data_IF_819885778876
#
_entry.id   IF_819885778876
#
_cell.length_a   1.000
_cell.length_b   1.000
_cell.length_c   1.000
_cell.angle_alpha   90.00
_cell.angle_beta   90.00
_cell.angle_gamma   90.00
#
_symmetry.space_group_name_H-M   'P 1'
#
loop_
_entity.id
_entity.type
_entity.pdbx_description
1 polymer ?
#
# COMPACT_ATOMS: atom_id res chain seq x y z
N UNK A 1 13.10 18.62 17.25
CA UNK A 1 12.14 18.07 17.09
C UNK A 1 11.70 16.68 18.18
N UNK A 2 10.80 17.37 18.45
CA UNK A 2 9.99 16.23 19.34
C UNK A 2 9.30 15.24 18.31
N UNK A 3 8.79 13.79 19.31
CA UNK A 3 8.53 12.71 18.51
C UNK A 3 7.12 12.56 17.74
N UNK A 4 6.29 13.96 17.82
CA UNK A 4 5.52 14.26 17.33
C UNK A 4 5.69 14.36 15.27
N UNK A 5 6.50 15.89 16.03
CA UNK A 5 7.24 16.53 14.76
C UNK A 5 8.06 15.25 13.77
N UNK A 6 8.81 14.73 14.63
CA UNK A 6 9.43 13.44 14.07
C UNK A 6 8.23 12.08 12.81
N UNK A 7 6.98 11.76 13.92
CA UNK A 7 6.12 10.83 13.06
C UNK A 7 6.02 11.39 11.84
N UNK A 8 5.26 13.08 12.01
CA UNK A 8 4.59 13.67 10.59
C UNK A 8 5.57 14.02 9.61
N UNK A 9 7.00 13.56 9.55
CA UNK A 9 7.89 14.16 8.68
C UNK A 9 8.44 12.70 8.43
N UNK A 10 8.56 11.58 9.19
CA UNK A 10 9.18 10.29 8.75
C UNK A 10 7.55 9.25 8.23
N UNK A 11 6.62 9.67 9.16
CA UNK A 11 5.61 8.44 9.00
C UNK A 11 5.62 7.09 10.35
N UNK A 12 7.06 7.50 10.95
CA UNK A 12 7.10 6.08 11.72
C UNK A 12 7.29 6.76 13.40
N UNK A 13 6.65 5.72 13.98
CA UNK A 13 6.59 6.04 15.23
C UNK A 13 7.13 4.60 16.10
N UNK A 14 8.07 4.65 16.87
CA UNK A 14 8.85 3.65 17.52
C UNK A 14 8.48 3.75 19.30
N UNK A 15 7.88 3.13 19.34
CA UNK A 15 8.34 2.49 21.21
C UNK A 15 9.61 3.18 22.28
N UNK A 16 10.40 2.74 21.18
CA UNK A 16 11.83 2.72 21.86
C UNK A 16 12.59 3.43 21.06
N UNK A 17 13.02 4.54 21.08
CA UNK A 17 14.24 5.45 20.62
C UNK A 17 15.62 5.30 20.51
N UNK A 18 16.34 3.92 21.26
CA UNK A 18 17.23 3.59 21.58
C UNK A 18 16.97 1.86 22.04
N UNK A 19 17.90 1.38 21.33
CA UNK A 19 17.90 0.04 21.35
C UNK A 19 18.61 -0.88 22.45
N UNK A 20 18.22 -1.64 22.96
CA UNK A 20 19.07 -2.26 23.87
C UNK A 20 20.00 -3.30 22.85
N UNK A 21 21.59 -3.70 23.22
CA UNK A 21 22.71 -3.15 22.39
C UNK A 21 22.66 -5.53 22.27
N UNK A 22 21.78 -6.18 22.98
CA UNK A 22 22.13 -7.49 23.29
C UNK A 22 20.49 -8.01 23.17
N UNK A 23 20.56 -9.60 22.30
CA UNK A 23 19.52 -10.08 22.35
C UNK A 23 18.36 -10.62 24.05
N UNK A 24 18.99 -10.70 24.94
CA UNK A 24 18.59 -11.30 26.14
C UNK A 24 18.45 -9.64 27.12
N UNK A 25 18.82 -8.89 26.31
CA UNK A 25 18.03 -7.14 27.02
C UNK A 25 16.93 -6.76 26.28
N UNK A 26 16.97 -7.31 24.58
CA UNK A 26 15.44 -7.32 24.15
C UNK A 26 14.08 -7.76 24.51
N UNK A 27 14.88 -9.17 24.60
CA UNK A 27 13.85 -10.33 25.76
C UNK A 27 13.41 -10.05 26.59
N UNK A 28 13.83 -9.00 27.16
CA UNK A 28 13.18 -8.78 28.86
C UNK A 28 12.44 -7.41 28.50
N UNK A 29 12.34 -7.16 27.16
CA UNK A 29 11.44 -5.52 27.10
C UNK A 29 9.94 -6.21 27.07
N UNK A 30 8.91 -5.45 27.44
CA UNK A 30 7.52 -5.72 27.83
C UNK A 30 6.95 -5.52 26.41
N UNK A 31 7.66 -4.29 26.01
CA UNK A 31 7.10 -4.16 24.12
C UNK A 31 8.53 -4.08 23.29
N UNK A 32 7.79 -5.05 22.73
CA UNK A 32 9.22 -5.32 21.82
C UNK A 32 9.51 -4.11 20.81
N UNK A 33 10.55 -4.38 20.33
CA UNK A 33 11.50 -3.36 19.15
C UNK A 33 10.60 -3.64 18.61
N UNK A 34 9.71 -2.87 17.95
CA UNK A 34 8.74 -2.36 16.61
C UNK A 34 8.91 -1.36 16.17
N UNK A 35 7.65 -0.93 14.93
CA UNK A 35 7.85 -0.05 14.52
C UNK A 35 6.39 0.02 14.24
N UNK A 36 5.64 1.59 14.08
CA UNK A 36 4.27 1.79 13.32
C UNK A 36 4.50 2.65 12.19
N UNK A 37 4.40 2.06 11.05
CA UNK A 37 4.27 2.60 9.75
C UNK A 37 3.44 3.05 8.62
N UNK A 38 3.36 4.26 7.97
CA UNK A 38 2.47 4.96 7.45
C UNK A 38 2.95 4.93 5.93
N UNK A 39 3.50 4.61 4.92
CA UNK A 39 4.74 4.19 3.98
C UNK A 39 4.27 5.77 2.90
N UNK A 40 2.93 5.75 3.34
CA UNK A 40 2.23 6.45 1.78
C UNK A 40 2.06 8.25 2.59
N UNK A 41 2.61 8.44 3.85
CA UNK A 41 2.13 9.56 4.62
C UNK A 41 2.79 10.83 4.01
N UNK A 42 2.28 11.72 3.26
CA UNK A 42 2.66 13.24 2.89
C UNK A 42 3.20 13.58 3.71
N UNK A 43 4.16 14.68 4.60
CA UNK A 43 4.71 15.78 5.26
C UNK A 43 3.49 16.45 4.74
N UNK A 44 3.00 17.53 5.68
CA UNK A 44 1.87 18.84 5.69
C UNK A 44 3.21 19.65 5.00
N UNK A 45 4.49 19.87 4.42
CA UNK A 45 5.26 21.06 3.66
C UNK A 45 5.50 19.93 2.53
N UNK A 46 5.26 20.26 1.57
CA UNK A 46 5.84 19.19 0.20
C UNK A 46 7.82 19.18 -0.05
N UNK A 47 8.33 20.74 0.38
CA UNK A 47 9.17 20.72 0.41
C UNK A 47 10.39 19.62 1.32
N UNK A 48 9.58 19.08 2.25
CA UNK A 48 10.07 17.65 3.09
C UNK A 48 9.85 16.45 2.65
N UNK A 49 9.66 16.44 1.25
CA UNK A 49 9.32 15.04 0.60
C UNK A 49 9.85 15.01 -0.50
N UNK A 50 11.07 14.80 -1.22
CA UNK A 50 11.78 15.37 -2.70
C UNK A 50 11.38 14.02 -3.32
N UNK A 51 10.99 14.54 -4.46
CA UNK A 51 10.61 13.63 -5.78
C UNK A 51 11.62 13.99 -6.72
N UNK A 52 12.52 12.30 -7.05
CA UNK A 52 13.57 11.96 -7.53
C UNK A 52 13.03 11.18 -9.07
N UNK A 53 13.49 11.95 -10.18
CA UNK A 53 13.08 11.62 -11.63
C UNK A 53 13.82 10.50 -12.02
N UNK A 54 14.21 9.61 -10.60
CA UNK A 54 15.37 8.60 -11.71
C UNK A 54 15.19 7.00 -10.59
N UNK A 55 15.43 6.01 -10.78
CA UNK A 55 15.36 5.00 -10.02
C UNK A 55 16.29 5.22 -8.78
N UNK A 56 15.61 4.32 -8.22
CA UNK A 56 16.52 4.17 -6.42
C UNK A 56 17.77 3.71 -7.10
N UNK A 57 19.17 4.38 -6.30
CA UNK A 57 20.41 3.41 -6.69
C UNK A 57 20.68 2.31 -5.52
N UNK A 58 20.54 1.04 -5.96
CA UNK A 58 20.50 0.16 -4.89
C UNK A 58 21.99 -0.70 -4.60
N UNK A 59 22.49 -0.93 -3.40
CA UNK A 59 23.74 -1.59 -3.10
C UNK A 59 23.55 -2.86 -4.09
N UNK A 60 24.48 -2.91 -4.35
CA UNK A 60 24.98 -4.32 -5.53
C UNK A 60 25.80 -5.57 -4.81
N UNK A 61 25.57 -5.61 -3.31
CA UNK A 61 26.16 -6.66 -2.48
C UNK A 61 24.90 -7.68 -2.74
N UNK A 62 25.36 -9.07 -3.18
CA UNK A 62 24.12 -10.06 -3.14
C UNK A 62 23.64 -10.04 -1.68
N UNK A 63 21.96 -10.40 -2.04
CA UNK A 63 21.19 -10.00 -0.76
C UNK A 63 21.32 -9.21 0.02
N UNK A 64 21.70 -7.73 -0.02
CA UNK A 64 21.51 -6.36 0.35
C UNK A 64 20.27 -5.68 0.28
N UNK A 65 20.22 -5.19 -1.64
CA UNK A 65 19.75 -4.77 -2.32
C UNK A 65 18.51 -3.24 -1.09
N UNK A 66 19.31 -2.68 -0.50
CA UNK A 66 19.36 -1.32 0.28
C UNK A 66 19.51 -0.33 -0.78
N UNK A 67 18.55 0.82 -0.86
CA UNK A 67 18.40 2.31 -1.33
C UNK A 67 20.17 2.64 -0.45
N UNK A 68 20.87 3.54 -1.67
CA UNK A 68 21.26 4.92 -1.33
C UNK A 68 20.51 5.57 -0.64
N UNK A 69 21.13 6.71 0.58
CA UNK A 69 20.52 6.82 1.75
C UNK A 69 21.68 8.03 2.34
N UNK A 70 20.85 9.01 3.08
CA UNK A 70 21.70 10.07 3.81
C UNK A 70 22.85 9.41 5.06
N UNK A 71 22.72 7.96 5.02
CA UNK A 71 23.98 6.97 6.52
C UNK A 71 25.10 6.33 5.07
N UNK A 72 24.91 6.47 3.61
CA UNK A 72 25.79 6.01 3.09
C UNK A 72 26.90 6.90 2.95
N UNK A 73 27.99 6.51 3.37
CA UNK A 73 29.64 6.96 3.10
C UNK A 73 29.86 7.58 1.33
N UNK A 74 29.98 8.53 0.91
CA UNK A 74 30.36 9.33 -0.43
C UNK A 74 31.88 8.55 -0.28
N UNK A 75 32.56 8.06 -1.57
CA UNK A 75 33.79 8.54 -2.17
C UNK A 75 34.32 9.18 -3.16
N UNK A 76 34.16 10.56 -3.16
CA UNK A 76 34.22 11.37 -4.56
C UNK A 76 35.42 10.80 -5.22
N UNK A 77 36.39 10.36 -4.54
CA UNK A 77 37.90 10.37 -5.22
C UNK A 77 37.50 8.90 -6.48
N UNK A 78 36.75 8.09 -6.15
CA UNK A 78 35.94 7.13 -7.02
C UNK A 78 35.02 7.26 -7.45
N UNK A 79 34.16 7.65 -7.61
CA UNK A 79 32.67 8.43 -7.70
C UNK A 79 32.05 6.73 -6.88
N UNK A 80 32.20 6.22 -5.72
CA UNK A 80 31.89 5.37 -4.88
C UNK A 80 31.07 5.64 -3.85
N UNK A 81 30.12 4.56 -3.63
CA UNK A 81 29.58 4.50 -1.75
C UNK A 81 29.69 3.51 -1.16
N UNK A 82 29.42 3.33 0.18
CA UNK A 82 29.68 2.32 0.92
C UNK A 82 28.14 2.72 1.55
N UNK A 83 27.52 0.85 1.51
CA UNK A 83 26.51 0.99 2.20
C UNK A 83 26.25 1.21 3.50
N UNK A 84 25.42 1.53 3.99
CA UNK A 84 25.19 1.88 5.42
C UNK A 84 24.80 0.87 6.15
N UNK A 85 24.10 -0.72 5.22
CA UNK A 85 23.62 -1.96 6.16
C UNK A 85 24.88 -2.86 5.58
N UNK A 86 25.58 -2.92 4.67
CA UNK A 86 26.08 -4.51 4.50
C UNK A 86 27.89 -3.69 4.46
N UNK A 87 27.74 -2.62 4.36
CA UNK A 87 29.17 -2.01 4.94
C UNK A 87 29.91 -2.26 3.42
N UNK A 88 29.32 -2.96 2.25
CA UNK A 88 30.32 -2.64 0.93
C UNK A 88 30.63 -1.34 0.64
N UNK A 89 31.70 -1.10 0.15
CA UNK A 89 32.14 -0.08 -0.29
C UNK A 89 32.41 -0.08 -1.65
N UNK A 90 31.65 -1.11 -2.91
CA UNK A 90 32.52 -1.41 -3.73
C UNK A 90 30.60 -0.87 -4.67
N UNK A 91 30.18 0.29 -4.22
CA UNK A 91 28.79 0.24 -5.04
C UNK A 91 29.31 2.11 -6.19
N UNK A 92 28.89 1.84 -7.31
CA UNK A 92 29.41 2.68 -8.30
C UNK A 92 28.31 3.78 -8.13
N UNK A 93 28.42 5.38 -8.63
CA UNK A 93 27.57 5.95 -8.98
C UNK A 93 27.46 6.04 -10.31
N UNK A 94 26.20 6.19 -10.99
CA UNK A 94 26.12 6.28 -12.35
C UNK A 94 26.96 7.78 -13.32
N UNK A 95 27.32 8.68 -12.33
CA UNK A 95 27.83 9.96 -12.92
C UNK A 95 28.85 10.24 -11.39
N UNK A 96 30.26 10.87 -12.13
CA UNK A 96 30.69 11.26 -11.21
C UNK A 96 29.93 12.82 -10.38
N UNK A 97 30.04 12.64 -9.02
CA UNK A 97 29.33 13.57 -7.92
C UNK A 97 30.28 14.97 -7.76
N UNK A 98 30.18 15.93 -7.76
CA UNK A 98 30.93 17.04 -7.48
C UNK A 98 30.60 17.24 -6.56
N UNK A 99 31.85 17.59 -4.75
CA UNK A 99 30.84 17.96 -4.05
C UNK A 99 30.00 18.46 -3.20
N UNK A 100 29.56 19.64 -4.29
CA UNK A 100 28.50 20.43 -3.83
C UNK A 100 27.17 20.17 -4.90
N UNK A 101 27.35 19.18 -5.41
CA UNK A 101 26.04 18.62 -6.14
C UNK A 101 25.52 17.39 -5.61
N UNK A 102 25.47 16.72 -4.38
CA UNK A 102 25.06 15.20 -4.27
C UNK A 102 23.35 15.31 -4.28
N UNK A 103 23.13 14.30 -4.23
CA UNK A 103 21.61 13.80 -4.72
C UNK A 103 20.47 14.36 -3.53
N UNK A 104 19.55 14.20 -4.07
CA UNK A 104 18.55 14.58 -2.55
C UNK A 104 18.68 13.83 -1.94
N UNK A 105 18.76 12.19 -1.62
CA UNK A 105 18.87 11.39 -1.03
C UNK A 105 20.14 11.19 -0.17
N UNK A 106 20.75 12.14 -0.27
CA UNK A 106 21.98 11.94 0.41
C UNK A 106 21.66 13.50 1.68
N UNK A 107 20.56 14.16 0.91
CA UNK A 107 20.86 15.17 2.26
C UNK A 107 20.25 15.11 3.78
N UNK A 108 20.86 15.02 4.89
CA UNK A 108 20.53 14.42 6.57
C UNK A 108 19.25 15.28 6.86
N UNK A 109 18.60 16.22 6.14
CA UNK A 109 17.55 16.72 6.20
C UNK A 109 16.00 15.92 5.53
N UNK A 110 16.93 15.23 4.58
CA UNK A 110 15.78 14.20 3.86
C UNK A 110 15.44 12.83 4.16
N UNK A 111 15.03 12.68 5.66
CA UNK A 111 14.68 11.06 5.83
C UNK A 111 14.13 10.27 5.32
N UNK A 112 13.31 10.88 4.19
CA UNK A 112 12.31 9.98 3.27
C UNK A 112 12.37 10.62 1.90
N UNK A 113 12.56 9.86 1.18
CA UNK A 113 12.52 10.38 -0.32
C UNK A 113 11.44 9.44 -1.67
N UNK A 114 11.17 9.95 -2.44
CA UNK A 114 9.72 9.61 -3.60
C UNK A 114 10.92 9.21 -4.35
N UNK A 115 10.62 8.23 -5.50
CA UNK A 115 11.28 8.12 -6.73
C UNK A 115 10.10 7.83 -7.73
N UNK A 116 9.88 8.84 -8.76
CA UNK A 116 9.41 8.29 -9.89
C UNK A 116 10.13 7.48 -10.57
N UNK A 117 9.55 6.07 -11.18
CA UNK A 117 10.09 5.10 -11.86
C UNK A 117 10.11 5.13 -13.16
N UNK A 118 10.78 5.02 -14.09
CA UNK A 118 11.19 5.03 -15.43
C UNK A 118 9.50 3.99 -15.57
N UNK A 119 9.00 4.45 -16.78
CA UNK A 119 7.99 3.58 -17.62
C UNK A 119 8.86 2.03 -17.35
N UNK A 120 8.31 0.47 -16.69
CA UNK A 120 8.26 -0.68 -17.22
C UNK A 120 8.57 -0.97 -18.55
N UNK A 121 9.73 -1.56 -19.02
CA UNK A 121 9.85 -2.04 -20.58
C UNK A 121 8.84 -2.91 -21.05
N UNK A 122 8.85 -3.84 -19.82
CA UNK A 122 7.64 -5.25 -20.39
C UNK A 122 6.12 -4.53 -20.20
N UNK A 123 5.96 -3.34 -19.84
CA UNK A 123 4.53 -2.67 -19.63
C UNK A 123 4.62 -1.38 -20.49
N UNK A 124 5.21 -1.39 -21.91
CA UNK A 124 5.60 0.24 -22.72
C UNK A 124 3.98 1.10 -22.20
N UNK A 125 3.45 0.77 -21.83
CA UNK A 125 2.32 1.98 -21.33
C UNK A 125 1.65 2.63 -20.03
N UNK A 126 2.79 1.39 -19.17
CA UNK A 126 2.71 1.38 -17.82
C UNK A 126 1.68 0.92 -17.12
N UNK A 127 1.33 0.62 -15.88
CA UNK A 127 -0.05 -0.23 -15.00
C UNK A 127 -0.94 0.53 -15.82
N UNK A 128 -1.99 -0.28 -16.85
CA UNK A 128 -2.87 0.29 -17.21
C UNK A 128 -3.86 0.91 -16.45
N UNK A 129 -4.98 1.73 -16.97
CA UNK A 129 -6.03 2.35 -15.72
C UNK A 129 -6.86 1.68 -14.73
N UNK A 130 -6.90 1.80 -13.43
CA UNK A 130 -7.77 0.87 -12.54
C UNK A 130 -9.11 0.51 -13.00
N UNK A 131 -9.50 -0.56 -12.60
CA UNK A 131 -10.95 -0.88 -12.39
C UNK A 131 -11.05 -1.21 -11.47
N UNK A 132 -12.49 -0.67 -11.79
CA UNK A 132 -13.50 -0.28 -10.45
C UNK A 132 -14.67 -1.34 -10.58
N UNK A 133 -15.07 -2.17 -9.83
CA UNK A 133 -15.98 -3.22 -10.28
C UNK A 133 -17.34 -3.36 -9.18
N UNK A 134 -18.25 -2.42 -9.42
CA UNK A 134 -19.39 -2.23 -8.04
C UNK A 134 -20.28 -3.74 -8.39
N UNK A 135 -19.95 -4.56 -6.76
CA UNK A 135 -20.80 -5.84 -7.01
C UNK A 135 -21.79 -5.45 -6.26
N UNK A 136 -23.20 -5.20 -6.71
CA UNK A 136 -24.23 -4.82 -5.62
C UNK A 136 -25.43 -6.17 -5.25
N UNK A 137 -25.73 -6.15 -4.01
CA UNK A 137 -26.80 -7.04 -4.17
C UNK A 137 -27.98 -6.47 -4.47
N UNK A 138 -28.70 -7.01 -5.57
CA UNK A 138 -30.26 -6.28 -5.66
C UNK A 138 -31.31 -7.51 -5.13
N UNK A 139 -31.36 -8.15 -4.17
CA UNK A 139 -32.56 -8.50 -3.16
C UNK A 139 -32.69 -7.56 -2.21
N UNK A 140 -31.56 -6.32 -1.91
CA UNK A 140 -32.16 -5.31 -1.55
C UNK A 140 -33.43 -5.00 -1.27
N UNK A 141 -33.85 -4.31 -0.69
CA UNK A 141 -35.06 -3.33 -0.64
C UNK A 141 -34.88 -2.45 -1.51
N UNK A 142 -36.22 -1.92 -2.89
CA UNK A 142 -36.04 -0.63 -3.65
C UNK A 142 -35.93 0.57 -3.55
N UNK A 143 -35.90 0.98 -1.82
CA UNK A 143 -36.26 2.47 -1.36
C UNK A 143 -34.84 2.35 -1.36
N UNK A 144 -33.68 1.47 -0.63
CA UNK A 144 -32.39 1.19 -0.49
C UNK A 144 -32.01 1.15 -1.73
N UNK A 145 -31.76 0.35 -2.75
CA UNK A 145 -31.47 0.29 -3.85
C UNK A 145 -31.48 1.76 -4.85
N UNK A 146 -32.38 2.64 -4.65
CA UNK A 146 -32.54 4.06 -5.48
C UNK A 146 -31.33 4.58 -5.07
N UNK A 147 -31.47 5.21 -3.48
CA UNK A 147 -30.46 5.79 -2.90
C UNK A 147 -29.12 5.57 -3.01
N UNK A 148 -28.86 4.04 -3.15
CA UNK A 148 -27.52 3.42 -3.50
C UNK A 148 -26.98 3.43 -5.28
N UNK A 149 -27.97 3.42 -6.08
CA UNK A 149 -27.95 3.88 -7.20
C UNK A 149 -27.52 5.57 -7.76
N UNK A 150 -28.11 6.27 -6.60
CA UNK A 150 -27.81 7.77 -7.09
C UNK A 150 -26.20 8.31 -6.24
N UNK A 151 -26.13 7.64 -5.26
CA UNK A 151 -24.84 7.71 -4.57
C UNK A 151 -23.69 7.20 -5.56
N UNK A 152 -23.84 6.14 -6.17
CA UNK A 152 -22.82 5.56 -7.45
C UNK A 152 -23.05 6.15 -8.62
N UNK A 153 -23.96 6.84 -9.41
CA UNK A 153 -24.49 7.27 -10.44
C UNK A 153 -23.54 9.37 -10.26
N UNK A 154 -23.38 9.68 -8.78
CA UNK A 154 -22.58 10.55 -8.65
C UNK A 154 -21.31 10.39 -8.78
N UNK A 155 -21.07 9.45 -8.16
CA UNK A 155 -20.02 8.73 -8.43
C UNK A 155 -19.02 8.78 -9.82
N UNK A 156 -20.18 8.19 -10.58
CA UNK A 156 -19.38 7.96 -12.14
C UNK A 156 -19.18 9.49 -12.67
N UNK A 157 -20.33 10.30 -12.28
CA UNK A 157 -19.55 11.59 -12.93
C UNK A 157 -18.52 12.22 -12.32
N UNK A 158 -17.92 12.02 -11.14
CA UNK A 158 -16.77 12.76 -10.37
C UNK A 158 -15.61 11.99 -10.94
N UNK A 159 -15.35 10.31 -11.35
CA UNK A 159 -14.62 9.33 -11.93
C UNK A 159 -13.43 9.97 -12.90
N UNK A 160 -12.06 10.26 -12.62
CA UNK A 160 -11.14 10.55 -13.37
C UNK A 160 -11.42 9.80 -15.26
N UNK A 161 -10.81 10.45 -15.74
CA UNK A 161 -10.85 10.16 -17.46
C UNK A 161 -10.08 8.54 -17.21
N UNK A 162 -10.49 7.29 -17.73
CA UNK A 162 -9.73 6.03 -18.89
C UNK A 162 -9.83 5.73 -17.24
N UNK A 163 -10.23 5.34 -16.50
CA UNK A 163 -11.02 4.45 -15.08
C UNK A 163 -12.08 3.06 -15.91
N UNK A 164 -11.51 2.17 -16.09
CA UNK A 164 -12.44 0.90 -16.26
C UNK A 164 -13.66 0.79 -15.11
N UNK A 165 -14.52 1.23 -15.75
CA UNK A 165 -16.05 0.36 -14.30
C UNK A 165 -16.71 -0.86 -15.05
N UNK A 166 -16.77 -2.04 -14.44
CA UNK A 166 -17.93 -2.71 -14.22
C UNK A 166 -18.97 -3.08 -13.51
N UNK A 167 -20.39 -3.32 -13.78
CA UNK A 167 -20.71 -3.55 -12.98
C UNK A 167 -21.78 -5.47 -13.05
N UNK A 168 -21.74 -5.48 -11.68
CA UNK A 168 -22.27 -7.19 -11.04
C UNK A 168 -23.05 -6.80 -9.83
N UNK A 169 -24.29 -7.36 -10.48
CA UNK A 169 -25.60 -7.54 -9.73
C UNK A 169 -25.85 -8.83 -9.28
N UNK A 170 -26.55 -8.68 -7.97
CA UNK A 170 -26.67 -10.58 -7.29
C UNK A 170 -28.15 -10.46 -6.84
N UNK A 171 -28.68 -11.51 -6.70
CA UNK A 171 -29.47 -12.36 -5.98
C UNK A 171 -29.62 -14.00 -5.99
N UNK A 172 -30.75 -14.40 -6.35
CA UNK A 172 -30.78 -15.65 -6.50
C UNK A 172 -29.48 -16.14 -7.71
N UNK A 173 -29.77 -15.36 -8.75
CA UNK A 173 -28.90 -15.30 -9.80
C UNK A 173 -27.57 -14.04 -10.18
N UNK A 174 -26.37 -14.51 -10.37
CA UNK A 174 -25.36 -13.54 -10.66
C UNK A 174 -25.08 -12.77 -12.18
N UNK A 175 -25.88 -11.66 -12.26
CA UNK A 175 -25.63 -10.60 -13.58
C UNK A 175 -24.19 -10.00 -14.03
N UNK A 176 -23.61 -10.66 -14.73
CA UNK A 176 -22.43 -9.60 -15.28
C UNK A 176 -23.02 -8.94 -16.32
N UNK A 177 -23.24 -7.33 -15.97
CA UNK A 177 -23.45 -6.44 -17.27
C UNK A 177 -22.42 -6.11 -18.35
N UNK A 178 -22.53 -6.17 -19.57
CA UNK A 178 -21.69 -5.44 -20.63
C UNK A 178 -22.15 -3.81 -20.87
N UNK A 179 -21.21 -2.98 -20.06
CA UNK A 179 -21.64 -1.53 -19.96
C UNK A 179 -21.50 -0.95 -21.87
N UNK A 180 -20.36 -1.67 -22.39
CA UNK A 180 -20.26 -1.68 -23.73
C UNK A 180 -21.27 -1.99 -24.99
N UNK A 181 -21.99 -2.43 -25.03
CA UNK A 181 -23.20 -2.94 -26.10
C UNK A 181 -24.43 -1.85 -25.60
N UNK A 182 -24.27 -1.00 -26.86
CA UNK A 182 -25.05 0.27 -27.57
C UNK A 182 -26.23 -0.67 -27.90
N UNK A 183 -27.53 -1.14 -27.59
CA UNK A 183 -28.51 -1.53 -28.27
C UNK A 183 -29.33 -2.39 -27.33
N UNK A 184 -29.14 -3.00 -26.15
CA UNK A 184 -29.71 -3.69 -25.30
C UNK A 184 -29.01 -4.29 -23.99
N UNK A 185 -29.36 -4.17 -22.92
CA UNK A 185 -28.20 -4.78 -21.49
C UNK A 185 -27.85 -5.85 -22.25
N UNK A 186 -26.55 -6.37 -22.32
CA UNK A 186 -26.29 -7.95 -22.45
C UNK A 186 -25.91 -8.29 -21.15
N UNK A 187 -26.60 -9.17 -20.38
CA UNK A 187 -25.85 -9.69 -19.43
C UNK A 187 -25.40 -11.28 -19.38
N UNK A 188 -24.73 -11.54 -18.77
CA UNK A 188 -24.15 -13.29 -18.56
C UNK A 188 -24.66 -13.78 -17.31
N UNK A 189 -25.68 -14.34 -16.76
CA UNK A 189 -26.08 -14.89 -15.75
C UNK A 189 -25.65 -16.10 -15.63
N UNK A 190 -24.74 -16.35 -13.76
CA UNK A 190 -24.54 -17.43 -13.66
C UNK A 190 -25.77 -17.81 -12.31
N UNK A 191 -26.23 -18.88 -12.43
CA UNK A 191 -27.33 -19.31 -11.33
C UNK A 191 -26.28 -20.14 -10.53
N UNK A 192 -26.47 -19.25 -8.90
CA UNK A 192 -26.33 -20.08 -8.04
C UNK A 192 -26.76 -21.50 -7.48
N UNK A 193 -26.32 -22.56 -6.96
CA UNK A 193 -27.34 -23.85 -6.73
C UNK A 193 -27.63 -23.66 -4.83
N UNK A 194 -27.30 -22.51 -4.52
CA UNK A 194 -27.13 -22.72 -3.01
C UNK A 194 -27.66 -21.59 -2.20
N UNK A 195 -28.69 -22.44 -1.63
CA UNK A 195 -29.60 -20.87 -0.69
C UNK A 195 -28.74 -20.51 0.43
N UNK A 196 -28.86 -19.45 0.57
CA UNK A 196 -28.09 -18.66 1.89
C UNK A 196 -29.12 -18.57 3.01
N UNK A 197 -29.51 -18.85 4.18
CA UNK A 197 -30.00 -18.53 5.12
C UNK A 197 -29.63 -17.63 6.02
N UNK A 198 -29.70 -16.53 6.13
CA UNK A 198 -29.25 -15.48 7.30
C UNK A 198 -29.49 -14.22 6.57
N UNK A 199 -30.17 -13.44 7.95
CA UNK A 199 -30.42 -12.52 8.01
C UNK A 199 -28.93 -11.26 8.21
N UNK A 200 -28.20 -12.09 7.91
CA UNK A 200 -26.81 -11.33 8.30
C UNK A 200 -25.76 -11.55 7.28
N UNK A 201 -25.32 -10.13 7.42
CA UNK A 201 -24.07 -9.74 6.15
C UNK A 201 -22.51 -10.88 6.47
N UNK A 202 -22.52 -11.79 6.10
CA UNK A 202 -21.57 -12.44 6.48
C UNK A 202 -20.04 -11.69 6.78
N UNK A 203 -19.67 -10.80 7.46
CA UNK A 203 -18.86 -9.81 7.84
C UNK A 203 -17.62 -10.31 8.15
N UNK A 204 -17.73 -11.58 8.88
CA UNK A 204 -16.58 -12.10 9.83
C UNK A 204 -15.98 -13.08 8.34
N UNK A 205 -16.85 -13.80 7.24
CA UNK A 205 -16.39 -14.64 6.25
C UNK A 205 -15.87 -13.49 5.18
N UNK A 206 -16.16 -12.56 5.25
CA UNK A 206 -15.67 -11.55 4.34
C UNK A 206 -14.08 -10.49 4.88
N UNK A 207 -14.23 -11.08 6.34
CA UNK A 207 -13.05 -10.16 6.94
C UNK A 207 -11.67 -10.41 6.15
N UNK A 208 -11.18 -11.69 5.81
CA UNK A 208 -9.81 -11.88 5.73
C UNK A 208 -9.46 -11.73 3.92
N UNK A 209 -10.53 -10.92 3.48
CA UNK A 209 -9.81 -10.75 2.02
C UNK A 209 -10.03 -9.37 2.06
N UNK A 210 -10.72 -8.93 2.78
CA UNK A 210 -10.57 -7.48 3.36
C UNK A 210 -9.12 -6.85 3.94
N UNK A 211 -9.08 -7.49 4.81
CA UNK A 211 -7.87 -6.95 5.77
C UNK A 211 -6.25 -7.64 4.84
N UNK A 212 -6.77 -8.64 3.95
CA UNK A 212 -5.08 -8.73 3.30
C UNK A 212 -4.79 -7.96 2.01
N UNK A 213 -6.04 -6.93 1.13
CA UNK A 213 -6.11 -6.72 0.46
C UNK A 213 -5.91 -4.96 0.64
N UNK A 214 -6.14 -4.41 1.92
CA UNK A 214 -6.25 -3.49 2.12
C UNK A 214 -7.69 -3.01 2.04
N UNK A 215 -8.73 -3.78 1.73
CA UNK A 215 -9.70 -2.87 1.33
C UNK A 215 -10.47 -2.49 3.10
N UNK A 216 -11.54 -1.81 2.44
CA UNK A 216 -12.60 -1.07 3.44
C UNK A 216 -13.89 -2.01 4.05
N UNK A 217 -14.15 -2.06 5.32
CA UNK A 217 -15.87 -2.71 5.41
C UNK A 217 -16.08 -1.13 6.25
N UNK A 218 -17.71 -1.23 5.88
CA UNK A 218 -18.76 -0.12 6.23
C UNK A 218 -19.57 -0.97 6.51
N UNK A 219 -20.18 -0.89 7.70
CA UNK A 219 -21.47 -1.57 8.28
C UNK A 219 -22.03 0.30 8.38
N UNK A 220 -23.50 -0.44 7.97
CA UNK A 220 -24.25 0.42 7.85
C UNK A 220 -26.02 -0.02 8.05
N UNK A 221 -26.70 0.12 8.81
CA UNK A 221 -28.39 -0.38 8.47
C UNK A 221 -29.33 0.13 7.26
N UNK A 222 -28.56 1.15 6.90
CA UNK A 222 -29.38 2.29 5.45
C UNK A 222 -28.50 2.58 4.75
N UNK A 223 -28.50 2.97 3.75
CA UNK A 223 -28.09 3.70 2.65
C UNK A 223 -28.23 4.74 2.58
N UNK A 224 -29.59 5.17 3.33
CA UNK A 224 -30.12 6.61 3.24
C UNK A 224 -29.35 7.51 4.58
N UNK A 225 -28.34 6.80 5.22
CA UNK A 225 -27.65 7.01 6.39
C UNK A 225 -26.58 8.16 5.76
N UNK A 226 -26.49 9.43 5.93
CA UNK A 226 -24.68 10.35 5.89
C UNK A 226 -23.91 10.14 6.34
N UNK A 227 -23.72 8.90 7.48
CA UNK A 227 -22.42 8.36 7.67
C UNK A 227 -22.36 7.37 6.62
N UNK A 228 -22.63 6.87 6.09
CA UNK A 228 -22.62 5.55 4.79
C UNK A 228 -21.72 6.47 3.33
N UNK A 229 -23.15 7.13 3.18
CA UNK A 229 -22.68 8.58 1.99
C UNK A 229 -21.35 9.19 2.29
N UNK A 230 -21.13 9.30 3.47
CA UNK A 230 -19.79 10.01 3.51
C UNK A 230 -18.33 9.26 3.35
N UNK A 231 -18.80 7.87 4.17
CA UNK A 231 -17.63 7.04 3.98
C UNK A 231 -17.77 6.59 2.46
N UNK A 232 -18.29 6.36 1.96
CA UNK A 232 -18.94 6.27 0.27
C UNK A 232 -17.86 7.40 -0.48
N UNK A 233 -18.44 8.06 -0.08
CA UNK A 233 -17.22 9.29 -1.19
C UNK A 233 -16.00 9.79 -0.40
N UNK A 234 -15.64 9.70 0.53
CA UNK A 234 -14.58 9.50 1.18
C UNK A 234 -13.79 8.45 0.46
N UNK A 235 -13.95 7.33 0.39
CA UNK A 235 -13.24 6.35 -0.37
C UNK A 235 -12.89 6.57 -1.98
N UNK A 236 -13.96 7.28 -2.41
CA UNK A 236 -13.34 8.31 -3.91
C UNK A 236 -12.61 9.50 -3.86
N UNK A 237 -12.24 10.09 -3.04
CA UNK A 237 -11.75 10.99 -2.37
C UNK A 237 -10.87 10.90 -3.84
N UNK A 238 -10.83 12.70 -4.56
CA UNK A 238 -9.55 12.60 -5.14
C UNK A 238 -8.32 13.72 -5.08
N UNK A 239 -7.10 13.43 -5.64
CA UNK A 239 -6.14 14.02 -5.06
C UNK A 239 -5.99 15.30 -6.80
N UNK A 240 -6.21 16.56 -6.43
CA UNK A 240 -6.30 16.95 -7.57
C UNK A 240 -6.89 16.48 -8.52
N UNK A 241 -7.18 17.04 -9.90
CA UNK A 241 -7.89 17.30 -10.94
C UNK A 241 -7.97 15.26 -11.92
N UNK A 242 -7.08 14.45 -11.26
CA UNK A 242 -6.25 13.74 -12.68
C UNK A 242 -6.37 12.22 -11.64
N UNK A 243 -6.70 12.55 -10.10
CA UNK A 243 -6.27 11.07 -9.73
C UNK A 243 -6.81 11.22 -8.50
N UNK A 244 -7.13 9.66 -8.25
CA UNK A 244 -8.31 9.25 -6.98
C UNK A 244 -6.83 9.01 -6.04
N UNK A 245 -7.57 9.72 -4.39
CA UNK A 245 -6.35 9.43 -3.31
C UNK A 245 -6.43 7.94 -3.11
N UNK A 246 -5.65 7.09 -3.87
CA UNK A 246 -5.96 5.58 -3.54
C UNK A 246 -4.47 4.66 -4.65
N UNK A 247 -4.22 4.08 -3.80
CA UNK A 247 -2.86 3.13 -4.58
C UNK A 247 -2.68 1.63 -4.50
N UNK A 248 -2.39 1.56 -5.05
CA UNK A 248 -2.30 -0.19 -5.61
C UNK A 248 -1.38 -0.74 -5.91
N UNK A 249 -1.26 -2.19 -5.41
CA UNK A 249 -0.58 -3.02 -5.87
C UNK A 249 0.90 -2.76 -5.40
N UNK A 250 1.03 -2.03 -3.98
CA UNK A 250 2.00 -1.70 -3.07
C UNK A 250 2.83 -2.55 -2.96
N UNK A 251 4.23 -2.91 -2.97
CA UNK A 251 5.30 -3.56 -2.16
C UNK A 251 5.69 -3.18 -1.05
N UNK A 252 5.96 -3.65 0.20
CA UNK A 252 6.98 -2.99 1.19
C UNK A 252 8.12 -4.00 1.40
N UNK A 253 9.35 -3.55 0.72
CA UNK A 253 10.35 -3.98 1.26
C UNK A 253 11.56 -3.28 2.39
N UNK A 254 11.70 -4.07 3.39
CA UNK A 254 11.87 -3.41 4.66
C UNK A 254 13.75 -4.20 4.71
N UNK A 255 14.64 -3.37 4.86
CA UNK A 255 15.99 -3.94 4.82
C UNK A 255 16.55 -3.39 6.48
N UNK A 256 18.01 -4.01 6.68
CA UNK A 256 18.23 -3.81 8.42
C UNK A 256 19.66 -4.04 8.49
N UNK A 257 19.80 -3.44 9.59
CA UNK A 257 21.75 -3.79 10.07
C UNK A 257 21.21 -5.36 10.20
N UNK A 258 22.77 -5.83 10.29
CA UNK A 258 23.32 -7.34 10.49
C UNK A 258 22.75 -7.82 12.19
N UNK A 259 22.55 -6.75 12.87
CA UNK A 259 22.40 -7.22 14.16
C UNK A 259 20.70 -7.05 14.68
N UNK A 260 20.17 -6.51 13.62
CA UNK A 260 18.48 -6.38 13.72
C UNK A 260 17.91 -7.21 12.65
N UNK A 261 16.90 -8.07 13.15
CA UNK A 261 15.79 -8.87 12.59
C UNK A 261 14.41 -8.71 12.32
N UNK A 262 13.77 -9.13 11.04
CA UNK A 262 12.62 -8.67 11.23
C UNK A 262 11.67 -10.37 11.70
N UNK A 263 10.62 -9.76 12.74
CA UNK A 263 9.80 -11.16 13.27
C UNK A 263 8.84 -10.85 12.41
N UNK A 264 8.34 -10.21 11.55
CA UNK A 264 6.98 -9.77 10.69
C UNK A 264 6.44 -8.52 11.05
N UNK A 265 4.76 -8.51 10.19
CA UNK A 265 4.38 -7.45 10.43
C UNK A 265 2.55 -7.10 10.56
N UNK A 266 2.24 -6.80 11.62
CA UNK A 266 0.71 -6.30 11.65
C UNK A 266 0.15 -5.28 10.63
N UNK A 267 -1.25 -5.46 10.24
CA UNK A 267 -1.66 -4.71 9.32
C UNK A 267 -2.10 -5.51 7.93
N UNK A 268 -2.91 -4.68 7.10
CA UNK A 268 -3.45 -4.76 5.91
C UNK A 268 -2.23 -5.31 4.49
N UNK A 269 -1.63 -6.45 4.88
CA UNK A 269 -0.68 -6.75 4.06
C UNK A 269 -0.45 -8.16 3.95
N UNK A 270 0.14 -9.19 2.35
CA UNK A 270 0.36 -10.38 2.97
C UNK A 270 1.71 -10.52 2.41
N UNK A 271 2.38 -11.43 2.62
CA UNK A 271 3.89 -11.97 2.82
C UNK A 271 4.47 -12.01 1.31
N UNK A 272 4.96 -11.58 0.97
CA UNK A 272 5.72 -12.19 -0.43
C UNK A 272 6.69 -13.43 -0.37
N UNK A 273 6.67 -14.09 0.54
CA UNK A 273 7.51 -15.31 1.05
C UNK A 273 8.92 -15.16 0.77
N UNK A 274 9.80 -13.82 1.07
CA UNK A 274 11.09 -13.86 0.61
C UNK A 274 11.78 -13.58 1.15
N UNK A 275 12.82 -14.83 1.79
CA UNK A 275 13.80 -15.51 2.47
C UNK A 275 14.83 -14.75 2.10
N UNK A 276 15.68 -13.74 3.45
CA UNK A 276 16.76 -12.80 3.06
C UNK A 276 17.32 -12.66 4.49
N UNK A 277 18.84 -11.92 4.71
CA UNK A 277 19.19 -12.01 5.88
C UNK A 277 18.90 -10.90 6.67
N UNK A 278 17.64 -10.27 6.84
CA UNK A 278 17.24 -9.67 7.70
C UNK A 278 16.19 -10.43 8.37
N UNK A 279 15.22 -11.67 8.11
CA UNK A 279 14.13 -12.23 8.38
C UNK A 279 14.63 -13.03 10.09
N UNK A 280 14.31 -12.84 10.55
CA UNK A 280 14.39 -13.69 12.21
C UNK A 280 13.75 -15.11 11.94
N UNK A 281 14.39 -16.22 12.61
CA UNK A 281 13.45 -17.59 12.69
C UNK A 281 12.66 -17.33 13.20
N UNK A 282 12.49 -16.73 14.46
CA UNK A 282 11.02 -16.36 15.00
C UNK A 282 10.30 -15.11 14.84
N UNK A 283 8.84 -15.68 14.44
CA UNK A 283 7.63 -15.19 13.70
C UNK A 283 6.62 -14.68 14.83
N UNK A 284 6.76 -13.15 14.78
CA UNK A 284 5.35 -12.21 15.44
C UNK A 284 4.11 -11.66 14.56
N UNK A 285 3.49 -12.30 14.85
CA UNK A 285 1.92 -11.97 13.78
C UNK A 285 1.59 -12.89 13.39
N UNK A 286 0.25 -12.77 12.86
CA UNK A 286 -0.73 -13.68 11.60
C UNK A 286 -0.08 -12.74 10.32
N UNK A 287 0.64 -13.42 9.76
CA UNK A 287 0.58 -12.93 8.76
C UNK A 287 -0.54 -14.04 8.36
N UNK A 288 -1.43 -13.44 7.33
CA UNK A 288 -2.78 -14.24 7.26
C UNK A 288 -2.20 -15.11 6.08
N UNK A 289 -1.62 -16.26 6.24
CA UNK A 289 -1.31 -17.75 5.62
C UNK A 289 -2.03 -18.58 6.16
N UNK A 290 -3.39 -18.52 6.51
CA UNK A 290 -4.49 -19.61 6.52
C UNK A 290 -5.55 -19.16 5.72
N UNK A 291 -5.06 -18.94 4.38
CA UNK A 291 -5.90 -19.33 3.40
C UNK A 291 -6.05 -20.78 3.35
N UNK A 292 -7.07 -21.37 3.37
CA UNK A 292 -7.44 -22.73 3.34
C UNK A 292 -7.66 -23.18 1.98
N UNK A 293 -6.79 -24.04 1.56
CA UNK A 293 -6.70 -24.79 0.43
C UNK A 293 -7.78 -25.62 0.46
N UNK A 294 -8.86 -25.03 -0.56
CA UNK A 294 -10.14 -26.17 -0.66
C UNK A 294 -10.02 -26.57 -2.03
#
# INVERSE_FOLDING_TARGET
MDFAELEAVEGLRWPWHSWPPTTPAAASLVVPTSVLCSPLQHPTAPDLLPLLPYAPLRCASPGCGAALNPFSRVHHGSARWSCAFCGAAANPFPRLLAPDALPAELFPTHSSVEYLLPPDPAEPGGPGPPALVFVIDAATAAEELTVLKDEVRRLMQGLPEGIRVALVTFAASVWVHDLGFEGCARVVVLNGERELESDKVGAAELRNPIEVTGGLMVHTESFEYEQFKSCFRHMFRREGTNYLNMNFNATIEIVTSKEVKICGALGPCISLRRKNNSVSDKEIGEVYDKVPTW
#
